data_IF_753381787070
#
_entry.id   IF_753381787070
#
_cell.length_a   1.000
_cell.length_b   1.000
_cell.length_c   1.000
_cell.angle_alpha   90.00
_cell.angle_beta   90.00
_cell.angle_gamma   90.00
#
_symmetry.space_group_name_H-M   'P 1'
#
loop_
_entity.id
_entity.type
_entity.pdbx_description
1 polymer ?
#
# COMPACT_ATOMS: atom_id res chain seq x y z
N UNK A 1 18.04 2.40 7.56
CA UNK A 1 17.95 1.05 6.52
C UNK A 1 18.89 0.88 5.96
N UNK A 2 18.64 -0.28 5.29
CA UNK A 2 19.45 -0.40 3.85
C UNK A 2 18.57 -0.08 2.94
N UNK A 3 18.85 1.18 1.72
CA UNK A 3 17.95 1.11 0.90
C UNK A 3 18.19 0.55 -0.35
N UNK A 4 17.29 -0.26 -0.84
CA UNK A 4 17.66 -1.32 -2.50
C UNK A 4 16.23 -0.73 -3.60
N UNK A 5 17.42 -1.27 -4.76
CA UNK A 5 16.81 -0.74 -6.08
C UNK A 5 15.89 -2.12 -6.29
N UNK A 6 14.69 -1.82 -6.90
CA UNK A 6 13.81 -2.70 -7.74
C UNK A 6 13.14 -2.02 -8.76
N UNK A 7 13.38 -2.80 -9.60
CA UNK A 7 12.74 -3.11 -10.85
C UNK A 7 11.50 -3.03 -11.46
N UNK A 8 10.48 -2.88 -12.08
CA UNK A 8 9.49 -3.08 -12.11
C UNK A 8 8.77 -2.27 -13.86
N UNK A 9 8.24 -3.11 -14.36
CA UNK A 9 8.02 -3.44 -15.50
C UNK A 9 7.28 -1.73 -16.21
N UNK A 10 6.43 -1.91 -15.08
CA UNK A 10 5.11 -0.64 -15.18
C UNK A 10 5.75 0.81 -14.98
N UNK A 11 6.80 0.96 -14.04
CA UNK A 11 7.13 1.89 -13.34
C UNK A 11 8.81 2.54 -13.47
N UNK A 12 9.80 1.15 -13.92
CA UNK A 12 11.10 1.10 -14.01
C UNK A 12 11.49 1.10 -12.61
N UNK A 13 12.69 1.59 -12.11
CA UNK A 13 13.28 1.44 -11.09
C UNK A 13 12.72 2.54 -9.86
N UNK A 14 12.90 2.01 -8.45
CA UNK A 14 11.89 2.31 -7.48
C UNK A 14 13.03 2.27 -6.31
N UNK A 15 13.56 3.12 -5.30
CA UNK A 15 14.41 2.30 -4.22
C UNK A 15 13.00 2.15 -3.04
N UNK A 16 13.64 1.37 -2.44
CA UNK A 16 12.65 0.65 -1.46
C UNK A 16 13.63 0.69 0.08
N UNK A 17 12.42 1.48 0.84
CA UNK A 17 13.74 0.97 2.53
C UNK A 17 12.57 0.73 3.85
N UNK A 18 12.71 0.14 4.34
CA UNK A 18 11.95 -0.27 5.48
C UNK A 18 11.38 1.02 5.98
N UNK A 19 10.21 0.71 6.68
CA UNK A 19 9.35 2.06 6.88
C UNK A 19 8.21 0.98 8.16
N UNK A 20 7.18 1.89 9.18
CA UNK A 20 6.58 1.24 10.01
C UNK A 20 5.13 1.15 8.90
N UNK A 21 5.17 0.31 8.41
CA UNK A 21 3.85 -0.21 7.63
C UNK A 21 3.08 -1.80 8.60
N UNK A 22 3.97 -2.25 9.35
CA UNK A 22 3.54 -3.91 9.47
C UNK A 22 2.03 -3.48 10.39
N UNK A 23 2.31 -2.19 11.44
CA UNK A 23 1.86 -1.69 12.42
C UNK A 23 1.10 -2.82 13.30
N UNK A 24 -0.61 -3.20 13.35
CA UNK A 24 -1.37 -4.12 14.14
C UNK A 24 -0.87 -5.88 13.85
N UNK A 25 -0.49 -5.90 12.41
CA UNK A 25 0.03 -7.25 11.89
C UNK A 25 1.10 -7.93 12.71
N UNK A 26 2.35 -6.94 13.69
CA UNK A 26 3.09 -6.95 14.36
C UNK A 26 2.56 -8.13 15.70
N UNK A 27 1.12 -7.37 15.72
CA UNK A 27 0.91 -8.56 17.07
C UNK A 27 -0.17 -9.19 16.80
N UNK A 28 -1.36 -9.49 15.40
CA UNK A 28 -1.84 -9.79 15.54
C UNK A 28 -1.14 -11.53 14.87
N UNK A 29 -0.40 -11.11 13.82
CA UNK A 29 0.26 -12.28 13.58
C UNK A 29 1.74 -12.60 13.87
N UNK A 30 1.54 -12.37 15.23
CA UNK A 30 2.88 -12.85 15.76
C UNK A 30 3.61 -14.16 15.46
N UNK A 31 2.79 -14.97 15.21
CA UNK A 31 3.50 -16.16 14.52
C UNK A 31 4.05 -16.44 13.62
N UNK A 32 3.93 -15.31 13.10
CA UNK A 32 5.07 -15.28 11.57
C UNK A 32 6.21 -14.83 11.66
N UNK A 33 7.43 -15.72 11.55
CA UNK A 33 8.89 -15.54 12.19
C UNK A 33 9.34 -14.43 11.54
N UNK A 34 9.16 -14.13 10.36
CA UNK A 34 10.09 -12.84 9.47
C UNK A 34 9.04 -12.15 8.92
N UNK A 35 8.65 -10.78 9.24
CA UNK A 35 7.81 -9.79 8.24
C UNK A 35 8.66 -8.66 7.91
N UNK A 36 8.97 -8.10 6.55
CA UNK A 36 9.07 -7.04 6.66
C UNK A 36 8.60 -5.95 5.77
N UNK A 37 8.10 -4.27 6.17
CA UNK A 37 7.48 -3.46 4.77
C UNK A 37 8.01 -2.98 4.60
N UNK A 38 8.36 -2.61 3.51
CA UNK A 38 9.19 -1.20 2.76
C UNK A 38 8.31 -0.20 2.11
N UNK A 39 8.77 0.95 2.12
CA UNK A 39 8.15 2.01 1.40
C UNK A 39 9.01 1.89 -0.08
N UNK A 40 8.25 2.44 -1.37
CA UNK A 40 8.68 2.51 -2.50
C UNK A 40 8.30 4.14 -2.67
N UNK A 41 9.38 4.55 -3.75
CA UNK A 41 9.50 5.75 -3.99
C UNK A 41 10.51 5.71 -5.20
N UNK A 42 10.90 7.37 -5.98
CA UNK A 42 11.48 7.23 -6.61
C UNK A 42 12.62 7.77 -6.45
N UNK A 43 13.67 7.21 -7.02
CA UNK A 43 15.24 7.26 -6.48
C UNK A 43 15.56 8.45 -6.18
N UNK A 44 16.68 8.52 -5.36
CA UNK A 44 17.01 9.73 -4.57
C UNK A 44 15.83 10.42 -3.70
N UNK A 45 15.01 9.87 -3.47
CA UNK A 45 14.21 10.36 -2.47
C UNK A 45 14.28 10.41 -1.01
N UNK A 46 14.93 8.95 -0.62
CA UNK A 46 15.59 8.88 0.80
C UNK A 46 16.28 9.53 0.91
N UNK A 47 17.52 10.10 0.19
CA UNK A 47 18.40 11.01 0.06
C UNK A 47 18.45 12.22 0.37
N UNK A 48 17.29 12.59 -0.67
CA UNK A 48 16.86 14.09 -0.29
C UNK A 48 16.15 14.37 0.86
N UNK A 49 15.30 13.59 1.46
CA UNK A 49 14.76 13.30 2.27
C UNK A 49 15.71 13.70 3.98
N UNK A 50 16.47 12.62 3.85
CA UNK A 50 17.85 12.65 5.09
C UNK A 50 18.42 14.14 4.87
N UNK A 51 19.46 14.70 3.71
CA UNK A 51 19.96 15.81 3.80
C UNK A 51 18.94 16.82 4.25
N UNK A 52 17.67 17.15 4.10
CA UNK A 52 16.56 18.00 4.40
C UNK A 52 16.70 18.00 5.91
N UNK A 53 16.51 16.92 7.02
CA UNK A 53 16.49 16.36 7.94
C UNK A 53 18.12 17.37 8.83
N UNK A 54 18.96 16.13 8.10
CA UNK A 54 20.49 16.51 8.96
C UNK A 54 20.67 18.33 8.68
N UNK A 55 20.66 18.75 7.44
CA UNK A 55 20.57 20.14 7.66
C UNK A 55 19.55 21.32 8.23
N UNK A 56 18.62 20.59 9.28
CA UNK A 56 17.84 20.98 9.57
C UNK A 56 16.53 22.08 8.57
N UNK A 57 15.95 21.58 7.81
CA UNK A 57 15.47 22.28 6.79
C UNK A 57 14.05 21.68 6.92
N UNK A 58 13.93 20.49 6.90
CA UNK A 58 12.57 19.68 7.45
C UNK A 58 12.49 19.87 9.30
N UNK A 59 12.18 19.81 10.20
CA UNK A 59 11.76 19.89 11.67
C UNK A 59 10.08 19.44 11.74
N UNK A 60 9.94 18.66 12.20
CA UNK A 60 8.61 18.06 12.67
C UNK A 60 7.77 18.63 13.29
N UNK A 61 8.71 19.33 14.26
CA UNK A 61 7.87 20.24 14.79
C UNK A 61 7.59 22.20 14.47
N UNK A 62 8.37 22.11 13.34
CA UNK A 62 8.06 23.58 12.52
C UNK A 62 6.79 23.24 11.41
N UNK A 63 5.79 23.73 11.95
CA UNK A 63 4.65 23.89 10.94
C UNK A 63 4.88 24.96 9.36
N UNK A 64 5.30 25.59 9.48
CA UNK A 64 5.90 26.08 8.30
C UNK A 64 6.47 25.39 7.28
N UNK A 65 7.44 24.92 7.73
CA UNK A 65 8.36 23.59 7.04
C UNK A 65 7.33 22.57 6.47
N UNK A 66 6.85 22.04 7.39
CA UNK A 66 5.63 20.99 6.76
C UNK A 66 4.74 21.71 5.74
N UNK A 67 3.97 22.54 5.81
CA UNK A 67 3.26 23.83 4.80
C UNK A 67 3.94 23.67 3.39
N UNK A 68 5.40 23.88 3.74
CA UNK A 68 6.10 24.05 2.43
C UNK A 68 6.26 22.62 1.64
N UNK A 69 6.43 21.39 2.45
CA UNK A 69 6.58 20.16 1.85
C UNK A 69 5.48 19.68 1.26
N UNK A 70 4.28 19.58 1.92
CA UNK A 70 3.05 19.94 1.28
C UNK A 70 2.87 20.44 0.04
N UNK A 71 2.76 21.96 -0.24
CA UNK A 71 2.82 22.69 -1.11
C UNK A 71 3.55 22.11 -2.57
N UNK A 72 4.93 21.64 -2.21
CA UNK A 72 5.90 21.48 -2.54
C UNK A 72 5.43 19.70 -3.52
N UNK A 73 4.88 19.07 -2.67
CA UNK A 73 4.71 17.62 -2.94
C UNK A 73 3.28 17.81 -3.22
N UNK A 74 2.52 18.58 -3.58
CA UNK A 74 1.35 18.27 -3.66
C UNK A 74 1.16 18.44 -5.36
N UNK A 75 0.02 17.32 -5.54
CA UNK A 75 -0.32 16.69 -6.99
C UNK A 75 -0.98 17.87 -7.17
N UNK A 76 -0.17 18.47 -9.09
CA UNK A 76 -0.88 19.78 -9.75
C UNK A 76 -2.38 19.05 -10.47
N UNK A 77 -3.04 19.58 -10.81
CA UNK A 77 -3.99 19.71 -11.76
C UNK A 77 -3.61 18.80 -13.14
N UNK A 78 -4.30 17.47 -13.05
CA UNK A 78 -4.02 16.83 -14.12
C UNK A 78 -2.83 15.69 -14.35
N UNK A 79 -2.02 15.81 -13.12
CA UNK A 79 -0.84 15.00 -12.49
C UNK A 79 -1.15 13.54 -12.64
N UNK A 80 -0.76 12.72 -13.28
CA UNK A 80 -0.75 11.24 -12.89
C UNK A 80 0.06 10.77 -11.72
N UNK A 81 -0.55 9.98 -10.82
CA UNK A 81 -0.18 9.12 -10.26
C UNK A 81 -0.22 7.80 -10.03
N UNK A 82 0.31 6.87 -9.24
CA UNK A 82 0.18 5.53 -9.43
C UNK A 82 0.67 4.71 -8.16
N UNK A 83 -0.14 3.44 -7.78
CA UNK A 83 0.00 2.83 -6.82
C UNK A 83 1.19 1.47 -7.16
N UNK A 84 2.05 0.96 -6.65
CA UNK A 84 2.33 -0.07 -6.35
C UNK A 84 2.07 -0.58 -5.17
N UNK A 85 1.31 -1.89 -5.09
CA UNK A 85 1.75 -2.62 -4.29
C UNK A 85 2.28 -4.35 -4.77
N UNK A 86 3.50 -4.98 -3.76
CA UNK A 86 3.70 -6.23 -4.23
C UNK A 86 3.98 -6.67 -3.01
N UNK A 87 3.55 -7.46 -2.89
CA UNK A 87 3.24 -8.62 -1.64
C UNK A 87 3.96 -9.74 -1.79
N UNK A 88 5.27 -10.34 -1.27
CA UNK A 88 5.59 -11.27 -1.30
C UNK A 88 5.43 -12.27 0.22
N UNK A 89 4.97 -13.65 -0.11
CA UNK A 89 4.70 -14.73 1.56
C UNK A 89 5.63 -15.84 0.94
N UNK A 90 6.24 -16.69 1.40
CA UNK A 90 7.32 -17.37 1.90
C UNK A 90 6.39 -18.51 2.66
N UNK A 91 6.30 -19.74 2.23
CA UNK A 91 6.07 -21.01 2.76
C UNK A 91 6.95 -22.03 3.17
N UNK A 92 6.66 -23.38 3.73
CA UNK A 92 7.89 -24.49 3.37
C UNK A 92 7.65 -25.31 1.98
N UNK A 93 6.56 -25.24 1.42
CA UNK A 93 6.25 -25.47 -0.02
C UNK A 93 6.53 -24.46 -1.06
N UNK A 94 5.73 -23.47 -1.02
CA UNK A 94 5.81 -22.55 -2.40
C UNK A 94 5.42 -21.09 -1.65
N UNK A 95 5.69 -20.56 -2.64
CA UNK A 95 5.67 -19.00 -2.04
C UNK A 95 4.84 -18.34 -3.20
N UNK A 96 4.10 -17.12 -2.92
CA UNK A 96 3.14 -16.35 -3.03
C UNK A 96 3.32 -15.27 -3.70
N UNK A 97 3.02 -14.66 -4.69
CA UNK A 97 3.37 -13.40 -4.67
C UNK A 97 1.95 -12.31 -5.53
N UNK A 98 1.64 -11.30 -4.74
CA UNK A 98 0.43 -10.48 -4.76
C UNK A 98 1.20 -8.94 -6.06
N UNK A 99 0.80 -8.89 -6.75
CA UNK A 99 1.30 -7.75 -7.28
C UNK A 99 -0.39 -6.65 -7.70
N UNK A 100 -0.24 -5.68 -7.76
CA UNK A 100 -0.88 -4.41 -8.23
C UNK A 100 -0.54 -2.79 -8.13
N UNK A 101 -0.65 -2.88 -10.06
CA UNK A 101 -0.42 -1.74 -10.59
C UNK A 101 -1.03 -1.09 -10.70
N UNK A 102 -1.86 0.22 -10.72
CA UNK A 102 -2.92 1.06 -10.85
C UNK A 102 -2.40 2.29 -11.24
N UNK A 103 -3.26 3.73 -11.65
CA UNK A 103 -2.98 5.21 -12.36
C UNK A 103 -4.29 6.04 -11.90
N UNK A 104 -4.17 7.02 -11.73
CA UNK A 104 -5.23 7.80 -11.79
C UNK A 104 -6.17 7.48 -13.06
N UNK A 105 -7.07 7.33 -12.79
CA UNK A 105 -7.97 7.16 -13.80
C UNK A 105 -8.88 8.19 -14.52
N UNK A 106 -8.14 8.32 -15.81
CA UNK A 106 -8.60 9.62 -16.83
C UNK A 106 -9.57 10.30 -17.05
N UNK A 107 -10.77 9.32 -17.37
CA UNK A 107 -12.35 9.48 -17.06
C UNK A 107 -12.94 10.48 -16.07
N UNK A 108 -12.10 10.16 -14.72
CA UNK A 108 -13.14 10.32 -13.27
C UNK A 108 -12.36 11.23 -13.00
N UNK A 109 -10.47 11.62 -13.09
CA UNK A 109 -9.68 11.90 -12.45
C UNK A 109 -9.34 11.73 -11.18
N UNK A 110 -10.16 10.47 -10.62
CA UNK A 110 -9.45 9.80 -9.54
C UNK A 110 -8.42 9.31 -9.50
N UNK A 111 -7.62 9.71 -8.38
CA UNK A 111 -6.22 9.52 -7.99
C UNK A 111 -6.07 7.76 -7.77
N UNK A 112 -5.22 7.17 -8.15
CA UNK A 112 -4.92 5.39 -8.09
C UNK A 112 -4.94 5.19 -6.63
N UNK A 113 -4.49 5.99 -5.35
CA UNK A 113 -4.30 6.02 -4.31
C UNK A 113 -5.74 6.10 -3.61
N UNK A 114 -6.81 7.05 -3.99
CA UNK A 114 -8.44 7.10 -4.03
C UNK A 114 -8.91 5.64 -4.40
N UNK A 115 -8.44 5.50 -5.13
CA UNK A 115 -8.98 4.41 -5.99
C UNK A 115 -8.83 2.76 -5.02
N UNK A 116 -7.31 2.48 -4.78
CA UNK A 116 -7.09 1.05 -4.27
C UNK A 116 -7.33 1.55 -2.97
N UNK A 117 -7.00 2.62 -2.22
CA UNK A 117 -7.57 2.74 -0.88
C UNK A 117 -9.36 2.97 -0.45
N UNK A 118 -9.93 3.51 -1.15
CA UNK A 118 -11.02 4.12 -1.26
C UNK A 118 -11.97 2.85 -1.47
N UNK A 119 -12.09 2.22 -3.06
CA UNK A 119 -12.50 0.83 -2.77
C UNK A 119 -12.59 -0.26 -2.20
N UNK A 120 -11.53 -0.18 -1.62
CA UNK A 120 -11.08 -1.36 -0.85
C UNK A 120 -11.82 -1.24 0.51
N UNK A 121 -11.84 -0.54 0.97
CA UNK A 121 -12.66 0.27 2.21
C UNK A 121 -14.35 0.31 1.87
N UNK A 122 -14.84 0.80 0.78
CA UNK A 122 -15.89 0.55 0.19
C UNK A 122 -16.51 -0.76 0.25
N UNK A 123 -15.54 -1.52 -0.46
CA UNK A 123 -15.84 -3.22 -0.34
C UNK A 123 -16.23 -3.94 0.57
N UNK A 124 -15.45 -3.71 1.84
CA UNK A 124 -15.36 -4.19 2.89
C UNK A 124 -16.58 -3.72 4.00
N UNK A 125 -17.07 -2.41 3.77
CA UNK A 125 -17.70 -2.30 4.29
C UNK A 125 -19.41 -2.63 3.86
N UNK A 126 -19.51 -2.91 2.26
CA UNK A 126 -20.63 -3.64 1.92
C UNK A 126 -20.49 -5.12 2.22
N UNK A 127 -19.27 -5.99 2.20
CA UNK A 127 -19.40 -6.83 2.81
C UNK A 127 -19.97 -7.07 4.01
N UNK A 128 -19.06 -6.29 4.88
CA UNK A 128 -19.78 -6.28 6.01
C UNK A 128 -21.63 -6.59 5.84
N UNK A 129 -21.85 -5.35 5.65
CA UNK A 129 -23.34 -4.86 5.52
C UNK A 129 -24.40 -5.99 4.94
N UNK A 130 -23.90 -6.60 4.01
CA UNK A 130 -25.05 -7.62 3.16
C UNK A 130 -24.50 -8.97 3.87
N UNK A 131 -23.27 -9.22 4.59
CA UNK A 131 -22.71 -10.77 5.33
C UNK A 131 -23.73 -10.77 7.22
N UNK A 132 -23.79 -9.26 7.24
CA UNK A 132 -24.80 -9.14 8.79
C UNK A 132 -23.36 -9.64 9.82
N UNK A 133 -21.98 -9.11 9.42
CA UNK A 133 -21.32 -9.14 10.75
C UNK A 133 -21.27 -8.94 11.76
N UNK A 134 -21.23 -9.89 12.58
CA UNK A 134 -22.13 -10.13 14.10
C UNK A 134 -20.93 -9.45 15.43
N UNK A 135 -19.66 -9.42 15.09
CA UNK A 135 -18.67 -8.79 15.86
C UNK A 135 -18.82 -7.20 15.75
N UNK A 136 -18.77 -6.67 17.38
CA UNK A 136 -18.95 -5.34 17.38
C UNK A 136 -17.37 -4.81 18.12
N UNK A 137 -16.94 -3.94 17.77
CA UNK A 137 -16.11 -3.15 18.27
C UNK A 137 -14.81 -2.60 16.98
N UNK A 138 -13.49 -2.17 17.28
CA UNK A 138 -12.86 -1.79 16.51
C UNK A 138 -11.58 -3.01 16.17
N UNK A 139 -11.33 -3.56 14.97
CA UNK A 139 -10.82 -4.68 14.69
C UNK A 139 -10.00 -4.03 13.17
N UNK A 140 -8.68 -4.74 13.36
CA UNK A 140 -7.99 -4.21 11.86
C UNK A 140 -7.94 -5.50 11.06
N UNK A 141 -7.74 -5.11 9.74
CA UNK A 141 -8.51 -5.71 8.84
C UNK A 141 -7.68 -6.99 8.84
N UNK A 142 -7.19 -7.54 9.29
CA UNK A 142 -6.68 -9.02 9.47
C UNK A 142 -7.18 -9.63 9.87
N UNK A 143 -8.04 -9.68 11.12
CA UNK A 143 -8.85 -10.40 11.94
C UNK A 143 -9.93 -10.68 10.96
N UNK A 144 -10.69 -9.73 10.08
CA UNK A 144 -11.64 -9.91 9.28
C UNK A 144 -11.55 -10.84 8.12
N UNK A 145 -10.05 -11.02 7.89
CA UNK A 145 -9.64 -11.95 6.55
C UNK A 145 -9.50 -13.17 7.21
N UNK A 146 -10.21 -13.37 8.74
CA UNK A 146 -10.26 -14.74 8.80
C UNK A 146 -11.84 -15.41 7.89
N UNK A 147 -12.43 -14.54 7.53
CA UNK A 147 -13.91 -14.97 6.46
C UNK A 147 -12.95 -15.24 5.03
N UNK A 148 -13.14 -16.47 4.97
CA UNK A 148 -12.34 -16.05 3.25
C UNK A 148 -12.86 -15.89 2.02
N UNK A 149 -14.15 -15.44 2.22
CA UNK A 149 -15.44 -14.91 1.57
C UNK A 149 -14.97 -13.33 1.01
N UNK A 150 -14.08 -12.59 1.85
CA UNK A 150 -14.02 -11.51 2.13
C UNK A 150 -13.04 -10.78 1.06
N UNK A 151 -11.82 -11.67 0.98
CA UNK A 151 -11.09 -11.73 -0.34
C UNK A 151 -11.08 -12.14 -1.64
N UNK A 152 -12.77 -12.78 -1.88
CA UNK A 152 -13.07 -13.16 -3.34
C UNK A 152 -14.17 -12.06 -3.20
N UNK A 153 -15.07 -11.48 -2.26
CA UNK A 153 -15.58 -10.30 -2.59
C UNK A 153 -15.08 -8.83 -2.26
N UNK A 154 -13.85 -8.56 -2.49
CA UNK A 154 -12.76 -7.50 -2.22
C UNK A 154 -12.23 -7.60 -4.09
N UNK A 155 -11.76 -8.57 -4.12
CA UNK A 155 -10.83 -8.29 -5.79
C UNK A 155 -11.99 -8.60 -6.52
N UNK A 156 -13.13 -9.47 -6.62
CA UNK A 156 -14.51 -9.10 -7.71
C UNK A 156 -15.01 -7.46 -7.53
N UNK A 157 -14.90 -6.65 -6.27
CA UNK A 157 -15.35 -5.28 -6.52
C UNK A 157 -14.53 -4.07 -7.18
N UNK A 158 -12.89 -4.77 -6.64
CA UNK A 158 -11.68 -3.97 -7.50
C UNK A 158 -12.10 -4.32 -8.62
N UNK A 159 -11.70 -5.28 -9.34
CA UNK A 159 -11.75 -5.59 -10.67
C UNK A 159 -12.73 -5.31 -11.67
N UNK A 160 -14.41 -5.11 -11.03
CA UNK A 160 -15.15 -4.48 -11.54
C UNK A 160 -14.92 -2.94 -11.85
N UNK A 161 -13.90 -2.60 -11.65
CA UNK A 161 -13.35 -0.87 -11.37
C UNK A 161 -11.96 -0.83 -11.88
N UNK A 162 -11.66 -1.97 -12.53
CA UNK A 162 -10.32 -1.77 -13.31
C UNK A 162 -9.31 -1.91 -12.35
N UNK A 163 -9.45 -2.25 -11.16
CA UNK A 163 -8.35 -2.64 -10.43
C UNK A 163 -8.22 -4.09 -10.28
N UNK A 164 -6.97 -4.49 -10.86
CA UNK A 164 -6.60 -5.91 -10.57
C UNK A 164 -5.41 -6.34 -9.87
N UNK A 165 -5.64 -6.99 -8.45
CA UNK A 165 -4.65 -7.62 -8.67
C UNK A 165 -4.21 -9.19 -8.56
N UNK A 166 -2.74 -9.23 -9.48
CA UNK A 166 -2.28 -10.47 -9.69
C UNK A 166 -2.15 -11.32 -8.90
N UNK A 167 -1.82 -13.04 -9.11
CA UNK A 167 -1.55 -13.69 -8.22
C UNK A 167 -0.35 -14.80 -8.50
N UNK A 168 0.66 -15.10 -8.48
CA UNK A 168 1.78 -15.86 -8.85
C UNK A 168 1.89 -16.92 -7.53
N UNK A 169 1.55 -18.26 -8.02
CA UNK A 169 2.28 -19.71 -6.66
C UNK A 169 3.40 -20.19 -7.63
N UNK A 170 4.20 -20.31 -6.84
CA UNK A 170 5.92 -20.68 -7.17
C UNK A 170 5.89 -22.42 -6.48
N UNK A 171 5.68 -23.26 -6.48
CA UNK A 171 6.23 -24.53 -5.90
C UNK A 171 7.80 -24.31 -5.30
N UNK A 172 8.35 -25.13 -4.68
CA UNK A 172 9.65 -25.24 -4.09
C UNK A 172 10.04 -26.63 -4.69
#
# INVERSE_FOLDING_TARGET
SEIVEIEYDEVGKLEAFNSDGLRSILTTMSHIPNMLEKTLRYPGHADLIKSEFESKIIQPSNKKTLEKLFEEWKLNPGEKEFTVLDVHIECESESHNYFLYDETERSTSISSMARTTGYTATATVNYLLEKGYGKHGVFPPEIISNDTDIWTYINKYLSSRNIQISEAVVNK
#
